data_IF_470929450141
#
_entry.id   IF_470929450141
#
_cell.length_a   1.000
_cell.length_b   1.000
_cell.length_c   1.000
_cell.angle_alpha   90.00
_cell.angle_beta   90.00
_cell.angle_gamma   90.00
#
_symmetry.space_group_name_H-M   'P 1'
#
loop_
_entity.id
_entity.type
_entity.pdbx_description
1 polymer ?
#
# COMPACT_ATOMS: atom_id res chain seq x y z
N UNK A 1 45.22 -21.46 12.38
CA UNK A 1 44.60 -21.42 13.65
C UNK A 1 42.67 -21.19 13.64
N UNK A 2 42.26 -22.59 13.41
CA UNK A 2 40.89 -22.29 12.97
C UNK A 2 40.08 -22.42 14.10
N UNK A 3 39.55 -21.93 15.20
CA UNK A 3 39.00 -21.68 16.29
C UNK A 3 37.57 -21.33 16.01
N UNK A 4 36.94 -22.37 16.48
CA UNK A 4 35.55 -22.83 16.09
C UNK A 4 34.72 -21.86 17.31
N UNK A 5 33.24 -21.23 17.36
CA UNK A 5 32.63 -20.44 17.95
C UNK A 5 31.37 -21.45 18.75
N UNK A 6 30.51 -22.16 19.90
CA UNK A 6 29.67 -22.84 20.30
C UNK A 6 29.08 -22.23 21.28
N UNK A 7 27.95 -22.70 21.14
CA UNK A 7 26.93 -22.41 22.82
C UNK A 7 26.62 -23.21 23.19
N UNK A 8 26.79 -23.07 25.00
CA UNK A 8 26.80 -24.21 25.61
C UNK A 8 25.49 -23.46 26.53
N UNK A 9 24.40 -24.47 27.23
CA UNK A 9 23.55 -24.66 28.04
C UNK A 9 23.74 -25.31 29.24
N UNK A 10 23.87 -24.17 30.49
CA UNK A 10 24.67 -25.10 31.53
C UNK A 10 22.94 -24.91 32.75
N UNK A 11 23.14 -25.86 33.82
CA UNK A 11 21.42 -25.61 34.61
C UNK A 11 21.99 -26.37 35.75
N UNK A 12 21.42 -25.30 37.03
CA UNK A 12 21.95 -25.94 38.57
C UNK A 12 21.08 -26.88 39.07
N UNK A 13 21.30 -28.30 38.49
CA UNK A 13 20.23 -29.27 39.19
C UNK A 13 21.10 -29.86 40.50
N UNK A 14 20.15 -30.05 41.22
CA UNK A 14 20.08 -31.10 42.76
C UNK A 14 19.39 -32.02 42.97
N UNK A 15 19.65 -32.96 44.12
CA UNK A 15 18.87 -33.88 44.71
C UNK A 15 18.72 -32.85 45.98
N UNK A 16 17.85 -33.62 47.07
CA UNK A 16 17.43 -32.45 48.27
C UNK A 16 18.41 -32.77 48.88
N UNK A 17 19.71 -32.88 48.62
CA UNK A 17 20.81 -32.62 49.56
C UNK A 17 21.90 -31.34 48.87
N UNK A 18 22.08 -31.60 47.88
CA UNK A 18 23.41 -31.02 46.86
C UNK A 18 22.65 -30.32 45.55
N UNK A 19 22.93 -29.05 45.50
CA UNK A 19 23.23 -28.42 44.19
C UNK A 19 24.32 -28.37 42.89
N UNK A 20 24.29 -28.95 41.92
CA UNK A 20 25.34 -28.69 40.94
C UNK A 20 25.40 -28.62 39.62
N UNK A 21 26.33 -27.80 38.99
CA UNK A 21 25.97 -27.53 37.20
C UNK A 21 26.11 -28.69 36.55
N UNK A 22 25.00 -28.51 35.80
CA UNK A 22 25.57 -29.86 34.64
C UNK A 22 25.21 -28.91 33.28
N UNK A 23 25.93 -29.69 32.27
CA UNK A 23 26.24 -29.47 31.07
C UNK A 23 24.62 -29.91 30.58
N UNK A 24 23.68 -29.67 29.83
CA UNK A 24 22.68 -30.40 29.14
C UNK A 24 22.78 -30.24 27.49
N UNK A 25 23.14 -29.19 26.97
CA UNK A 25 23.22 -28.55 25.57
C UNK A 25 24.39 -27.90 24.94
N UNK A 26 24.57 -28.46 24.05
CA UNK A 26 25.99 -27.52 22.72
C UNK A 26 24.82 -27.52 21.55
N UNK A 27 25.80 -26.24 21.32
CA UNK A 27 25.26 -26.01 19.55
C UNK A 27 26.48 -25.26 18.94
N UNK A 28 26.50 -25.05 17.41
CA UNK A 28 27.86 -24.03 16.81
C UNK A 28 26.96 -22.84 16.90
N UNK A 29 27.56 -21.63 16.94
CA UNK A 29 27.17 -20.08 17.04
C UNK A 29 26.38 -20.06 15.98
N UNK A 30 26.73 -20.40 14.82
CA UNK A 30 25.80 -19.94 13.81
C UNK A 30 24.38 -21.10 13.03
N UNK A 31 24.23 -22.01 14.02
CA UNK A 31 22.99 -22.49 13.88
C UNK A 31 21.78 -22.51 15.01
N UNK A 32 20.60 -22.93 14.36
CA UNK A 32 19.55 -22.86 15.45
C UNK A 32 19.43 -23.88 16.75
N UNK A 33 19.43 -25.22 15.84
CA UNK A 33 19.80 -26.74 16.30
C UNK A 33 20.65 -26.54 17.72
N UNK A 34 20.06 -27.29 18.76
CA UNK A 34 20.83 -27.72 20.32
C UNK A 34 20.94 -29.25 19.59
N UNK A 35 21.58 -29.92 20.30
CA UNK A 35 21.98 -31.00 20.79
C UNK A 35 22.48 -31.39 22.51
N UNK A 36 21.70 -32.47 22.81
CA UNK A 36 21.74 -32.39 24.10
C UNK A 36 22.86 -33.81 24.21
N UNK A 37 23.30 -33.39 25.41
CA UNK A 37 24.33 -34.61 25.84
C UNK A 37 23.54 -35.56 27.04
N UNK A 38 23.61 -37.28 26.91
CA UNK A 38 23.38 -38.41 27.67
C UNK A 38 23.20 -37.56 29.34
N UNK A 39 22.12 -38.42 29.95
CA UNK A 39 22.33 -37.90 30.81
C UNK A 39 23.53 -38.15 32.07
N UNK A 40 24.48 -39.46 31.87
CA UNK A 40 25.10 -39.97 31.90
C UNK A 40 26.70 -39.01 31.72
N UNK A 41 26.78 -38.32 31.47
CA UNK A 41 27.37 -37.65 30.53
C UNK A 41 27.49 -35.75 31.02
N UNK A 42 26.03 -35.49 31.27
CA UNK A 42 25.96 -33.67 31.50
C UNK A 42 26.97 -33.78 32.83
N UNK A 43 27.35 -34.17 33.82
CA UNK A 43 28.42 -33.96 34.59
C UNK A 43 29.51 -33.17 34.40
N UNK A 44 29.64 -31.97 34.87
CA UNK A 44 30.89 -30.83 34.51
C UNK A 44 32.27 -31.98 34.36
N UNK A 45 32.56 -32.74 35.43
CA UNK A 45 33.30 -33.53 36.03
C UNK A 45 33.67 -34.38 34.40
N UNK A 46 33.09 -34.61 33.53
CA UNK A 46 33.57 -35.30 32.12
C UNK A 46 33.76 -34.29 31.19
N UNK A 47 33.91 -32.88 31.47
CA UNK A 47 33.77 -31.98 30.39
C UNK A 47 35.52 -30.86 30.87
N UNK A 48 36.33 -31.70 31.61
CA UNK A 48 37.25 -30.93 32.23
C UNK A 48 38.02 -29.56 31.24
N UNK A 49 38.55 -30.11 30.26
CA UNK A 49 38.86 -29.33 29.32
C UNK A 49 38.05 -27.87 28.68
N UNK A 50 37.02 -27.96 28.95
CA UNK A 50 35.59 -26.95 28.96
C UNK A 50 35.36 -26.21 30.36
N UNK A 51 36.00 -26.60 31.31
CA UNK A 51 36.06 -26.16 32.30
C UNK A 51 37.07 -25.32 32.41
N UNK A 52 38.26 -25.35 31.62
CA UNK A 52 39.60 -24.31 31.37
C UNK A 52 38.97 -22.91 31.02
N UNK A 53 37.94 -23.21 29.81
CA UNK A 53 37.33 -21.93 29.14
C UNK A 53 37.60 -20.94 30.13
N UNK A 54 37.49 -18.95 29.97
CA UNK A 54 36.63 -18.32 31.03
C UNK A 54 35.43 -18.48 30.59
N UNK A 55 34.60 -17.76 29.74
CA UNK A 55 33.30 -17.67 29.76
C UNK A 55 32.63 -19.14 30.43
N UNK A 56 33.24 -20.00 30.34
CA UNK A 56 32.44 -21.35 31.35
C UNK A 56 32.77 -21.27 32.55
N UNK A 57 33.99 -21.08 32.93
CA UNK A 57 34.48 -21.24 34.68
C UNK A 57 33.41 -20.06 35.36
N UNK A 58 33.53 -19.00 34.56
CA UNK A 58 32.76 -17.86 34.92
C UNK A 58 30.98 -18.26 35.17
N UNK A 59 30.83 -18.66 34.05
CA UNK A 59 29.21 -19.20 33.85
C UNK A 59 28.82 -20.20 35.39
N UNK A 60 29.76 -20.91 35.04
CA UNK A 60 29.53 -21.93 36.48
C UNK A 60 29.29 -21.36 38.15
N UNK A 61 30.32 -20.29 38.09
CA UNK A 61 30.52 -19.45 39.18
C UNK A 61 28.97 -18.90 39.85
N UNK A 62 28.48 -18.38 38.85
CA UNK A 62 27.46 -17.69 38.82
C UNK A 62 25.92 -18.50 39.30
N UNK A 63 26.40 -19.86 38.41
CA UNK A 63 24.99 -20.50 38.81
C UNK A 63 25.04 -21.45 40.06
N UNK A 64 24.43 -20.87 41.14
CA UNK A 64 24.39 -21.45 42.32
C UNK A 64 23.08 -21.87 43.27
N UNK A 65 21.74 -21.32 42.62
CA UNK A 65 20.57 -21.75 43.25
C UNK A 65 19.89 -23.12 41.92
N UNK A 66 19.39 -23.81 42.23
CA UNK A 66 18.65 -24.93 41.75
C UNK A 66 17.71 -24.26 40.86
N UNK A 67 17.82 -24.68 39.83
CA UNK A 67 16.96 -24.24 38.80
C UNK A 67 17.85 -23.33 37.93
N UNK A 68 18.32 -22.15 38.47
CA UNK A 68 19.29 -21.30 37.88
C UNK A 68 19.70 -21.68 36.66
N UNK A 69 20.09 -21.42 35.18
CA UNK A 69 21.04 -21.48 34.15
C UNK A 69 21.02 -20.37 33.44
N UNK A 70 22.05 -20.56 32.45
CA UNK A 70 22.82 -19.72 31.42
C UNK A 70 22.82 -20.53 30.19
N UNK A 71 23.07 -19.60 28.90
CA UNK A 71 23.41 -19.87 27.84
C UNK A 71 24.74 -19.06 27.74
N UNK A 72 25.73 -19.67 27.14
CA UNK A 72 27.15 -19.16 27.31
C UNK A 72 27.89 -19.22 25.48
N UNK A 73 28.36 -18.31 25.02
CA UNK A 73 28.89 -18.66 23.76
C UNK A 73 30.43 -18.86 24.19
N UNK A 74 30.95 -19.60 24.18
CA UNK A 74 32.58 -19.71 24.09
C UNK A 74 33.62 -20.29 22.87
N UNK A 75 34.81 -19.73 23.20
CA UNK A 75 35.35 -20.20 21.32
C UNK A 75 36.53 -21.15 21.79
N UNK A 76 36.31 -22.80 21.34
CA UNK A 76 37.02 -23.86 21.47
C UNK A 76 37.91 -23.49 20.37
N UNK A 77 39.68 -23.93 21.32
CA UNK A 77 40.71 -24.25 20.08
C UNK A 77 40.35 -25.83 19.73
N UNK A 78 40.83 -25.85 18.07
CA UNK A 78 40.80 -26.98 17.55
C UNK A 78 40.94 -28.73 18.31
N UNK A 79 42.13 -28.47 19.33
CA UNK A 79 41.78 -29.48 19.86
C UNK A 79 40.77 -30.04 21.29
N UNK A 80 40.24 -28.98 21.33
CA UNK A 80 39.34 -29.02 22.42
C UNK A 80 37.69 -29.55 21.68
N UNK A 81 37.51 -28.82 20.55
CA UNK A 81 37.17 -28.95 19.39
C UNK A 81 36.17 -30.48 19.06
N UNK A 82 37.36 -30.68 18.69
CA UNK A 82 37.55 -32.20 18.38
C UNK A 82 37.07 -33.45 19.31
N UNK A 83 36.49 -32.91 20.62
CA UNK A 83 36.46 -33.97 21.96
C UNK A 83 34.18 -33.31 21.76
N UNK A 84 34.11 -32.65 20.76
CA UNK A 84 32.54 -32.23 20.71
C UNK A 84 31.80 -32.78 19.71
N UNK A 85 33.21 -32.22 18.36
CA UNK A 85 32.42 -32.13 16.89
C UNK A 85 33.39 -33.48 16.07
N UNK A 86 32.92 -34.19 15.72
CA UNK A 86 33.61 -35.02 14.75
C UNK A 86 34.64 -33.99 13.25
N UNK A 87 35.18 -34.95 12.24
CA UNK A 87 35.97 -33.68 11.25
C UNK A 87 34.77 -33.89 10.20
N UNK A 88 33.71 -34.30 10.56
CA UNK A 88 32.38 -34.19 9.46
C UNK A 88 31.58 -33.12 10.10
N UNK A 89 31.99 -32.68 11.14
CA UNK A 89 30.97 -31.73 11.39
C UNK A 89 29.58 -32.22 12.46
N UNK A 90 29.62 -33.22 13.16
CA UNK A 90 28.49 -33.85 13.86
C UNK A 90 28.75 -33.66 14.87
N UNK A 91 27.83 -33.45 15.71
CA UNK A 91 28.41 -33.45 17.60
C UNK A 91 28.10 -34.79 18.26
N UNK A 92 29.47 -35.19 18.49
CA UNK A 92 29.90 -36.39 18.98
C UNK A 92 30.67 -36.33 20.42
N UNK A 93 30.01 -36.88 21.23
CA UNK A 93 31.09 -36.96 22.94
C UNK A 93 31.34 -38.14 23.30
N UNK A 94 32.61 -38.59 23.35
CA UNK A 94 32.80 -39.83 24.14
C UNK A 94 32.01 -41.31 23.22
N UNK A 95 32.14 -41.07 21.50
CA UNK A 95 31.40 -42.17 20.32
C UNK A 95 29.90 -42.34 20.93
N UNK A 96 29.73 -41.09 21.14
CA UNK A 96 27.90 -41.21 21.26
C UNK A 96 27.41 -39.60 20.15
N UNK A 97 27.02 -39.91 19.64
CA UNK A 97 26.27 -38.99 18.54
C UNK A 97 25.22 -38.15 19.41
N UNK A 98 25.13 -37.10 19.26
CA UNK A 98 24.30 -35.73 20.51
C UNK A 98 22.43 -36.10 19.66
N UNK A 99 21.70 -36.37 20.90
CA UNK A 99 20.46 -36.12 19.82
C UNK A 99 20.43 -34.82 19.52
N UNK A 100 19.50 -34.17 18.51
CA UNK A 100 18.94 -32.81 18.11
C UNK A 100 17.77 -32.40 19.41
N UNK A 101 17.42 -31.65 19.54
CA UNK A 101 16.34 -30.98 20.93
C UNK A 101 15.78 -30.51 19.87
N UNK A 102 14.79 -30.97 19.60
CA UNK A 102 13.29 -30.11 19.46
C UNK A 102 13.06 -29.69 20.69
N UNK A 103 12.19 -28.47 20.34
CA UNK A 103 11.86 -27.74 21.63
C UNK A 103 10.21 -28.62 22.02
N UNK A 104 10.44 -29.83 22.70
CA UNK A 104 9.04 -30.29 23.32
C UNK A 104 8.90 -29.70 24.88
N UNK A 105 8.45 -28.95 25.13
CA UNK A 105 8.14 -28.35 26.50
C UNK A 105 7.52 -29.43 26.98
N UNK A 106 7.69 -30.21 27.37
CA UNK A 106 7.17 -31.87 28.19
C UNK A 106 7.73 -31.40 29.54
N UNK A 107 6.92 -30.53 30.93
CA UNK A 107 7.75 -30.40 31.77
C UNK A 107 7.19 -31.85 32.86
N UNK A 108 8.04 -33.02 33.10
CA UNK A 108 7.60 -33.55 34.32
C UNK A 108 7.62 -32.94 35.34
N UNK A 109 6.59 -31.94 35.81
CA UNK A 109 6.31 -31.28 37.51
C UNK A 109 4.95 -31.83 37.49
N UNK A 110 4.59 -32.44 39.10
CA UNK A 110 3.53 -32.77 39.57
C UNK A 110 2.45 -31.56 40.14
N UNK A 111 2.75 -30.54 39.53
CA UNK A 111 2.40 -29.63 40.24
C UNK A 111 0.77 -28.94 39.32
N UNK A 112 -0.18 -28.83 39.42
CA UNK A 112 -1.58 -28.64 38.78
C UNK A 112 -1.66 -27.31 38.55
N UNK A 113 -1.13 -26.07 38.97
CA UNK A 113 -1.28 -25.25 38.93
C UNK A 113 -0.80 -24.88 37.96
N UNK A 114 0.67 -25.20 37.32
CA UNK A 114 1.60 -24.94 36.77
C UNK A 114 0.76 -25.76 34.83
N UNK A 115 0.51 -26.81 35.31
CA UNK A 115 -0.19 -27.53 34.03
C UNK A 115 -1.17 -26.29 33.37
N UNK A 116 -2.03 -25.63 34.46
CA UNK A 116 -3.05 -24.87 33.86
C UNK A 116 -2.08 -23.38 33.16
N UNK A 117 -1.43 -22.95 33.60
CA UNK A 117 -0.45 -22.16 33.22
C UNK A 117 0.42 -22.18 31.77
N UNK A 118 1.01 -23.40 32.10
CA UNK A 118 1.98 -23.87 30.93
C UNK A 118 0.73 -24.13 29.43
N UNK A 119 -0.51 -24.88 30.05
CA UNK A 119 -1.33 -25.01 28.80
C UNK A 119 -2.47 -23.96 28.56
N UNK A 120 -2.20 -22.87 29.34
CA UNK A 120 -2.75 -21.28 28.58
C UNK A 120 -1.66 -20.59 27.90
N UNK A 121 0.07 -20.78 28.38
CA UNK A 121 1.04 -20.59 27.80
C UNK A 121 1.31 -21.09 26.91
N UNK A 122 1.15 -22.27 26.39
CA UNK A 122 1.23 -23.22 25.22
C UNK A 122 0.17 -22.51 24.32
N UNK A 123 -1.01 -22.40 24.42
CA UNK A 123 -2.25 -21.92 23.57
C UNK A 123 -1.58 -20.35 22.94
N UNK A 124 -0.76 -19.73 23.94
CA UNK A 124 0.10 -18.50 23.24
C UNK A 124 1.19 -18.95 22.54
N UNK A 125 2.01 -19.92 22.57
CA UNK A 125 3.56 -20.16 22.38
C UNK A 125 3.48 -21.30 20.93
N UNK A 126 2.64 -22.09 21.23
CA UNK A 126 2.15 -22.18 19.71
C UNK A 126 1.43 -20.99 18.74
N UNK A 127 2.46 -20.54 18.37
CA UNK A 127 1.52 -20.19 17.22
C UNK A 127 0.97 -20.80 16.50
N UNK A 128 -0.05 -21.10 16.47
CA UNK A 128 -1.42 -21.89 15.42
C UNK A 128 -0.49 -21.34 14.21
N UNK A 129 -0.48 -22.14 13.62
CA UNK A 129 0.49 -21.71 12.07
C UNK A 129 -0.77 -20.70 11.67
N UNK A 130 -1.00 -19.83 11.46
CA UNK A 130 -1.90 -18.82 11.56
C UNK A 130 -2.55 -19.60 9.99
N UNK A 131 -3.85 -19.97 10.16
CA UNK A 131 -4.38 -20.28 8.84
C UNK A 131 -3.91 -19.46 7.58
N UNK A 132 -3.95 -19.75 6.38
CA UNK A 132 -4.64 -18.81 5.38
C UNK A 132 -5.43 -18.24 5.53
N UNK A 133 -6.54 -18.93 5.96
CA UNK A 133 -8.09 -18.14 6.01
C UNK A 133 -7.97 -17.36 7.62
N UNK A 134 -7.30 -17.23 8.57
CA UNK A 134 -6.81 -16.39 9.50
C UNK A 134 -6.06 -15.52 8.91
N UNK A 135 -4.91 -15.61 8.51
CA UNK A 135 -4.13 -13.94 8.12
C UNK A 135 -5.15 -13.25 6.81
N UNK A 136 -5.97 -13.80 6.14
CA UNK A 136 -6.46 -13.05 5.09
C UNK A 136 -7.37 -12.47 5.89
N UNK A 137 -7.89 -12.66 6.91
CA UNK A 137 -9.17 -11.84 7.67
C UNK A 137 -8.42 -10.56 8.41
N UNK A 138 -7.01 -10.51 8.50
CA UNK A 138 -6.31 -9.60 8.79
C UNK A 138 -5.05 -8.46 7.80
N UNK A 139 -5.00 -9.37 6.92
CA UNK A 139 -4.25 -9.25 5.46
C UNK A 139 -4.84 -8.04 4.73
N UNK A 140 -4.35 -6.76 4.90
CA UNK A 140 -4.98 -5.43 4.44
C UNK A 140 -4.22 -5.47 2.69
N UNK A 141 -4.71 -6.17 1.78
CA UNK A 141 -4.55 -6.01 0.20
C UNK A 141 -5.77 -6.02 -0.41
N UNK A 142 -5.88 -5.76 -1.51
CA UNK A 142 -6.82 -5.77 -2.43
C UNK A 142 -5.99 -7.18 -3.37
N UNK A 143 -7.63 -7.80 -3.57
CA UNK A 143 -7.09 -8.79 -4.90
C UNK A 143 -6.47 -8.17 -5.62
N UNK A 144 -5.48 -9.33 -5.98
CA UNK A 144 -4.64 -8.65 -7.65
C UNK A 144 -5.21 -8.95 -8.45
N UNK A 145 -5.66 -8.47 -9.83
CA UNK A 145 -6.71 -8.57 -10.89
C UNK A 145 -5.19 -8.17 -12.00
N UNK A 146 -6.26 -8.08 -13.01
CA UNK A 146 -5.36 -7.79 -14.68
C UNK A 146 -5.60 -6.24 -14.65
N UNK A 147 -6.56 -5.70 -14.22
CA UNK A 147 -7.27 -3.98 -13.73
C UNK A 147 -6.12 -3.65 -13.00
N UNK A 148 -4.93 -3.99 -12.03
CA UNK A 148 -4.44 -3.48 -11.58
C UNK A 148 -3.83 -2.60 -11.94
N UNK A 149 -3.36 -1.58 -12.28
CA UNK A 149 -2.62 -0.40 -13.42
C UNK A 149 -0.57 -0.57 -13.04
N UNK A 150 -0.88 -0.65 -11.57
CA UNK A 150 0.40 -0.83 -11.25
C UNK A 150 0.80 -2.24 -10.19
N UNK A 151 1.36 -2.76 -11.12
CA UNK A 151 1.70 -4.68 -11.00
C UNK A 151 2.92 -4.26 -9.55
N UNK A 152 3.86 -3.51 -9.97
CA UNK A 152 5.11 -3.32 -8.75
C UNK A 152 4.59 -2.60 -7.39
N UNK A 153 3.71 -1.80 -7.54
CA UNK A 153 3.05 -1.01 -6.05
C UNK A 153 2.08 -2.15 -5.60
N UNK A 154 1.90 -2.70 -6.19
CA UNK A 154 1.09 -4.37 -5.50
C UNK A 154 2.02 -5.09 -4.80
N UNK A 155 2.84 -5.24 -5.47
CA UNK A 155 3.82 -6.57 -5.56
C UNK A 155 4.52 -5.51 -4.14
N UNK A 156 5.02 -4.38 -3.80
CA UNK A 156 5.59 -3.86 -2.92
C UNK A 156 4.57 -3.91 -1.26
N UNK A 157 2.78 -4.16 -1.59
CA UNK A 157 2.17 -4.07 -0.47
C UNK A 157 2.24 -5.34 0.16
N UNK A 158 2.49 -6.46 -0.78
CA UNK A 158 2.04 -7.90 -0.76
C UNK A 158 3.84 -8.25 0.33
N UNK A 159 4.27 -7.74 -0.21
CA UNK A 159 6.10 -8.48 0.30
C UNK A 159 5.60 -7.48 1.91
N UNK A 160 5.24 -6.01 1.84
CA UNK A 160 5.21 -5.38 3.48
C UNK A 160 4.40 -6.24 3.68
N UNK A 161 3.08 -6.44 3.91
CA UNK A 161 2.13 -7.35 4.50
C UNK A 161 2.73 -8.40 4.84
N UNK A 162 3.03 -9.15 3.85
CA UNK A 162 4.19 -11.10 4.30
C UNK A 162 5.37 -10.61 5.57
N UNK A 163 5.72 -9.48 5.24
CA UNK A 163 6.85 -9.09 6.26
C UNK A 163 5.73 -9.14 7.99
N UNK A 164 5.00 -8.49 7.69
CA UNK A 164 4.11 -7.84 8.96
C UNK A 164 3.84 -9.39 9.37
N UNK A 165 3.50 -10.11 8.80
CA UNK A 165 2.84 -11.62 9.20
C UNK A 165 3.99 -12.66 8.99
N UNK A 166 5.37 -12.46 9.08
CA UNK A 166 6.27 -12.90 8.95
C UNK A 166 6.29 -14.18 8.18
N UNK A 167 5.86 -13.71 6.58
CA UNK A 167 5.04 -15.28 5.93
C UNK A 167 6.62 -15.46 4.73
N UNK A 168 7.16 -16.23 5.03
CA UNK A 168 8.08 -17.15 4.26
C UNK A 168 8.05 -18.36 3.39
N UNK A 169 8.69 -18.35 2.21
CA UNK A 169 8.56 -19.55 1.64
C UNK A 169 7.18 -19.99 0.88
N UNK A 170 6.25 -21.27 1.23
CA UNK A 170 5.62 -21.71 0.10
C UNK A 170 4.50 -20.96 1.41
N UNK A 171 4.58 -21.12 2.40
CA UNK A 171 3.12 -20.17 2.85
C UNK A 171 3.02 -18.63 2.40
N UNK A 172 4.00 -18.02 2.08
CA UNK A 172 4.00 -16.75 1.11
C UNK A 172 3.14 -16.86 -0.32
N UNK A 173 3.86 -18.20 -0.90
CA UNK A 173 3.13 -18.70 -2.01
C UNK A 173 1.48 -18.58 -1.89
N UNK A 174 1.38 -19.51 -0.89
CA UNK A 174 -0.24 -20.18 -0.74
C UNK A 174 -1.35 -18.77 0.02
N UNK A 175 -0.58 -17.75 0.32
CA UNK A 175 -0.98 -16.08 0.81
C UNK A 175 -1.17 -16.17 -0.70
N UNK A 176 -0.17 -15.60 -1.25
CA UNK A 176 -0.35 -15.16 -2.91
C UNK A 176 -1.27 -15.65 -3.49
N UNK A 177 -1.92 -17.17 -3.69
CA UNK A 177 -2.54 -17.55 -4.71
C UNK A 177 -4.40 -16.87 -3.95
N UNK A 178 -4.31 -16.95 -2.75
CA UNK A 178 -5.41 -16.59 -2.07
C UNK A 178 -5.98 -14.68 -2.07
N UNK A 179 -4.54 -13.96 -2.32
CA UNK A 179 -4.73 -12.50 -2.78
C UNK A 179 -5.18 -12.05 -4.51
N UNK A 180 -4.96 -13.26 -5.31
CA UNK A 180 -5.35 -13.25 -6.57
C UNK A 180 -7.02 -13.33 -6.75
N UNK A 181 -7.61 -12.48 -7.70
CA UNK A 181 -8.41 -12.79 -8.41
C UNK A 181 -8.63 -14.26 -9.00
N UNK A 182 -9.71 -15.00 -8.99
CA UNK A 182 -10.17 -16.64 -9.22
C UNK A 182 -9.94 -15.98 -11.00
N UNK A 183 -10.23 -14.95 -11.70
CA UNK A 183 -9.07 -15.30 -12.99
C UNK A 183 -7.84 -15.20 -13.52
N UNK A 184 -7.14 -14.83 -12.34
CA UNK A 184 -5.80 -15.36 -12.33
C UNK A 184 -5.05 -17.04 -12.03
N UNK A 185 -6.13 -17.76 -11.83
CA UNK A 185 -5.88 -19.15 -11.40
C UNK A 185 -5.01 -19.71 -12.40
N UNK A 186 -5.38 -19.86 -14.03
CA UNK A 186 -4.46 -20.06 -14.55
C UNK A 186 -3.13 -19.35 -14.90
N UNK A 187 -3.05 -18.31 -15.10
CA UNK A 187 -1.82 -17.55 -14.63
C UNK A 187 -1.08 -18.18 -13.44
N UNK A 188 -1.19 -18.46 -11.95
CA UNK A 188 -0.38 -18.80 -10.95
C UNK A 188 -0.48 -20.31 -11.22
N UNK A 189 -1.50 -21.32 -12.10
CA UNK A 189 -0.76 -22.84 -12.05
C UNK A 189 -0.04 -22.72 -12.97
N UNK A 190 0.49 -22.27 -13.79
CA UNK A 190 1.44 -21.68 -14.82
C UNK A 190 2.52 -21.84 -14.40
N UNK A 191 2.67 -20.74 -13.81
CA UNK A 191 3.83 -20.39 -12.77
C UNK A 191 4.22 -21.47 -11.80
N UNK A 192 3.27 -21.90 -10.84
CA UNK A 192 3.62 -23.02 -10.13
C UNK A 192 3.99 -24.17 -10.45
N UNK A 193 3.89 -24.63 -12.06
CA UNK A 193 4.49 -25.80 -12.77
C UNK A 193 6.05 -25.69 -13.27
N UNK A 194 6.08 -23.84 -13.95
CA UNK A 194 7.30 -23.21 -14.31
C UNK A 194 8.36 -23.14 -13.23
N UNK A 195 8.17 -23.01 -12.22
CA UNK A 195 8.97 -22.67 -11.29
C UNK A 195 9.29 -23.87 -9.89
N UNK A 196 10.64 -24.18 -9.85
CA UNK A 196 10.98 -25.33 -8.53
C UNK A 196 10.45 -25.18 -7.68
N UNK A 197 10.78 -26.00 -7.04
CA UNK A 197 10.03 -26.71 -4.81
C UNK A 197 10.44 -25.10 -4.50
N UNK A 198 12.01 -24.77 -4.57
CA UNK A 198 12.77 -23.76 -4.16
C UNK A 198 12.58 -22.01 -4.20
N UNK A 199 11.73 -21.95 -5.22
CA UNK A 199 11.04 -20.62 -5.55
C UNK A 199 10.61 -19.81 -4.42
N UNK A 200 11.03 -18.97 -4.56
CA UNK A 200 11.26 -17.51 -3.12
C UNK A 200 10.16 -16.79 -3.79
N UNK A 201 9.56 -15.51 -2.90
CA UNK A 201 8.78 -14.43 -3.13
C UNK A 201 9.12 -13.85 -5.01
N UNK A 202 10.45 -13.09 -4.35
CA UNK A 202 10.94 -12.69 -5.86
C UNK A 202 11.06 -13.22 -7.05
N UNK A 203 11.49 -15.05 -7.13
CA UNK A 203 10.61 -15.41 -8.44
C UNK A 203 9.55 -14.98 -9.31
N UNK A 204 8.37 -14.87 -8.05
CA UNK A 204 6.77 -14.81 -8.28
C UNK A 204 6.99 -13.13 -8.34
N UNK A 205 7.15 -12.76 -8.01
CA UNK A 205 7.33 -11.29 -8.11
C UNK A 205 7.54 -10.27 -9.56
N UNK A 206 8.68 -11.24 -9.95
CA UNK A 206 9.61 -10.93 -11.61
C UNK A 206 8.71 -11.25 -12.17
N UNK A 207 8.33 -12.72 -12.07
CA UNK A 207 7.15 -13.35 -13.34
C UNK A 207 5.82 -12.32 -13.38
N UNK A 208 5.15 -11.70 -12.63
CA UNK A 208 4.14 -11.51 -11.99
C UNK A 208 4.01 -9.49 -12.42
N UNK A 209 5.27 -9.01 -12.38
CA UNK A 209 5.99 -7.98 -13.27
C UNK A 209 5.93 -7.91 -14.41
N UNK A 210 6.84 -9.05 -15.22
CA UNK A 210 7.08 -9.26 -16.18
C UNK A 210 5.68 -9.52 -17.20
N UNK A 211 4.83 -10.20 -16.78
CA UNK A 211 3.10 -10.39 -17.41
C UNK A 211 2.46 -9.76 -17.30
N UNK A 212 2.01 -8.58 -15.98
CA UNK A 212 1.13 -7.68 -16.35
C UNK A 212 1.82 -6.12 -16.00
N UNK A 213 2.78 -6.26 -16.18
CA UNK A 213 3.20 -4.55 -15.74
C UNK A 213 2.85 -3.99 -16.99
N UNK A 214 2.33 -2.86 -16.63
CA UNK A 214 1.75 -1.91 -18.05
C UNK A 214 3.54 -0.87 -18.29
N UNK A 215 3.89 -1.42 -19.24
CA UNK A 215 5.64 -0.56 -19.46
C UNK A 215 4.93 0.62 -20.58
N UNK A 216 4.09 0.95 -20.65
CA UNK A 216 3.38 1.88 -21.58
C UNK A 216 3.56 3.18 -21.15
N UNK A 217 3.60 4.40 -22.30
CA UNK A 217 3.43 5.38 -21.65
C UNK A 217 2.18 6.26 -21.55
N UNK A 218 1.12 5.20 -22.21
CA UNK A 218 -0.15 5.60 -21.67
C UNK A 218 -0.90 5.92 -20.22
N UNK A 219 -0.85 4.98 -19.19
CA UNK A 219 -0.71 4.91 -17.81
C UNK A 219 0.09 6.97 -17.36
N UNK A 220 1.40 6.73 -17.79
CA UNK A 220 2.14 7.95 -16.97
C UNK A 220 1.70 9.09 -17.75
N UNK A 221 1.06 9.24 -19.15
CA UNK A 221 0.98 10.38 -20.08
C UNK A 221 -0.77 10.95 -19.70
N UNK A 222 -1.34 9.65 -19.32
CA UNK A 222 -2.48 9.77 -18.40
C UNK A 222 -2.72 10.79 -17.51
N UNK A 223 -2.07 10.26 -16.17
CA UNK A 223 -1.98 11.08 -15.30
C UNK A 223 -1.32 12.19 -15.21
N UNK A 224 -0.38 12.89 -15.66
CA UNK A 224 0.69 13.49 -16.05
C UNK A 224 -0.52 14.56 -16.57
N UNK A 225 -1.00 14.75 -17.76
CA UNK A 225 -2.07 15.36 -18.42
C UNK A 225 -3.49 15.26 -17.90
N UNK A 226 -3.87 14.50 -16.81
CA UNK A 226 -4.69 14.80 -16.25
C UNK A 226 -5.06 16.42 -15.59
N UNK A 227 -6.32 16.80 -16.34
CA UNK A 227 -6.83 18.23 -16.07
C UNK A 227 -8.57 18.44 -15.74
N UNK A 228 -8.56 19.01 -14.89
CA UNK A 228 -9.40 19.63 -14.22
C UNK A 228 -10.79 20.35 -15.45
N UNK A 229 -11.70 19.49 -16.06
CA UNK A 229 -12.76 19.79 -16.79
C UNK A 229 -13.78 20.60 -15.87
N UNK A 230 -14.93 19.52 -15.16
CA UNK A 230 -16.01 20.36 -14.37
C UNK A 230 -16.12 19.43 -13.22
N UNK A 231 -16.80 20.18 -12.27
CA UNK A 231 -17.22 19.23 -10.73
C UNK A 231 -16.57 20.05 -9.70
N UNK A 232 -16.48 19.45 -8.37
CA UNK A 232 -15.75 19.77 -7.49
C UNK A 232 -14.03 20.11 -8.08
N UNK A 233 -13.42 20.94 -7.38
CA UNK A 233 -11.95 21.17 -7.80
C UNK A 233 -11.69 19.72 -6.44
N UNK A 234 -11.97 19.76 -5.35
CA UNK A 234 -11.47 18.98 -4.27
C UNK A 234 -11.33 17.25 -5.02
N UNK A 235 -12.94 17.19 -6.03
CA UNK A 235 -12.63 15.81 -6.42
C UNK A 235 -11.39 15.29 -7.22
N UNK A 236 -11.48 16.69 -8.21
CA UNK A 236 -10.24 16.69 -9.17
C UNK A 236 -8.77 16.35 -8.31
N UNK A 237 -8.35 17.07 -7.43
CA UNK A 237 -7.38 16.85 -6.63
C UNK A 237 -6.87 15.30 -6.13
N UNK A 238 -8.10 14.89 -5.49
CA UNK A 238 -8.37 13.66 -4.94
C UNK A 238 -7.65 12.48 -6.23
N UNK A 239 -8.88 12.93 -7.43
CA UNK A 239 -8.30 11.85 -8.65
C UNK A 239 -6.81 12.00 -9.19
N UNK A 240 -6.49 13.30 -9.18
CA UNK A 240 -5.19 13.36 -9.76
C UNK A 240 -4.15 12.64 -8.85
N UNK A 241 -4.43 13.07 -7.57
CA UNK A 241 -3.23 12.63 -6.42
C UNK A 241 -3.13 11.40 -6.71
N UNK A 242 -4.36 10.29 -6.51
CA UNK A 242 -4.41 9.01 -6.83
C UNK A 242 -3.77 8.55 -7.74
N UNK A 243 -3.89 9.02 -8.88
CA UNK A 243 -3.44 8.78 -10.44
C UNK A 243 -2.32 8.79 -10.29
N UNK A 244 -1.57 9.91 -9.70
CA UNK A 244 -0.10 10.75 -9.65
C UNK A 244 0.79 9.05 -8.81
N UNK A 245 -0.10 8.80 -7.84
CA UNK A 245 0.97 8.20 -6.82
C UNK A 245 0.36 6.40 -7.45
N UNK A 246 -0.73 6.01 -8.06
CA UNK A 246 -0.70 4.71 -8.72
C UNK A 246 0.38 5.00 -9.70
N UNK A 247 0.97 5.60 -10.63
CA UNK A 247 2.33 5.60 -11.30
C UNK A 247 3.96 5.80 -10.42
N UNK A 248 3.66 6.24 -9.73
CA UNK A 248 5.12 6.42 -8.33
C UNK A 248 4.41 6.86 -7.15
N UNK A 249 4.70 6.05 -6.39
CA UNK A 249 4.26 6.28 -4.67
C UNK A 249 5.95 7.10 -4.39
N UNK A 250 6.63 7.26 -4.77
CA UNK A 250 7.61 7.90 -4.14
C UNK A 250 7.94 9.39 -4.63
N UNK A 251 6.74 9.68 -5.45
CA UNK A 251 6.57 11.22 -6.23
C UNK A 251 7.01 12.02 -5.03
N UNK A 252 8.07 13.09 -5.00
CA UNK A 252 7.71 13.93 -3.90
C UNK A 252 6.92 14.52 -3.95
N UNK A 253 5.79 14.71 -2.53
CA UNK A 253 5.03 16.07 -2.45
C UNK A 253 4.82 17.19 -3.19
N UNK A 254 5.84 17.98 -3.63
CA UNK A 254 6.29 19.22 -3.63
C UNK A 254 5.72 18.95 -5.65
N UNK A 255 5.81 18.08 -6.20
CA UNK A 255 5.62 17.14 -7.70
C UNK A 255 4.38 17.43 -7.78
N UNK A 256 3.63 16.19 -7.29
CA UNK A 256 2.44 16.03 -7.07
C UNK A 256 1.45 16.86 -6.84
N UNK A 257 1.78 17.96 -5.97
CA UNK A 257 1.21 19.24 -5.90
C UNK A 257 1.23 20.07 -6.59
N UNK A 258 2.57 20.52 -7.44
CA UNK A 258 2.37 21.28 -8.70
C UNK A 258 1.61 20.73 -9.86
N UNK A 259 1.81 19.29 -10.35
CA UNK A 259 1.17 18.83 -11.21
C UNK A 259 -0.08 19.02 -10.93
N UNK A 260 -1.01 18.96 -9.38
CA UNK A 260 -2.19 19.10 -9.13
C UNK A 260 -2.42 20.71 -9.42
N UNK A 261 -1.78 21.75 -9.29
CA UNK A 261 -1.91 22.91 -9.32
C UNK A 261 -1.98 23.26 -11.34
N UNK A 262 -1.06 22.96 -12.48
CA UNK A 262 -0.95 23.25 -13.24
C UNK A 262 -1.98 22.52 -14.37
N UNK A 263 -2.60 21.15 -13.51
CA UNK A 263 -4.31 20.74 -14.08
C UNK A 263 -5.48 21.54 -13.84
N UNK A 264 -5.31 22.59 -12.85
CA UNK A 264 -6.25 24.12 -12.18
C UNK A 264 -6.73 24.75 -13.74
N UNK A 265 -7.80 25.44 -13.56
CA UNK A 265 -8.39 26.41 -14.70
C UNK A 265 -7.09 27.86 -14.26
N UNK A 266 -6.95 28.51 -15.27
CA UNK A 266 -6.03 29.96 -15.27
C UNK A 266 -6.29 30.65 -14.32
N UNK A 267 -7.58 31.08 -14.10
CA UNK A 267 -8.44 31.74 -12.97
C UNK A 267 -8.01 31.69 -11.47
N UNK A 268 -8.04 30.32 -11.29
CA UNK A 268 -7.57 29.44 -10.22
C UNK A 268 -5.99 29.61 -9.91
N UNK A 269 -5.13 29.28 -11.16
CA UNK A 269 -3.88 28.77 -10.68
C UNK A 269 -3.24 30.68 -9.95
N UNK A 270 -3.13 31.49 -10.93
CA UNK A 270 -3.34 32.83 -11.02
C UNK A 270 -3.43 33.14 -9.36
N UNK A 271 -4.72 32.82 -8.74
CA UNK A 271 -4.99 33.34 -7.45
C UNK A 271 -4.28 32.42 -6.41
N UNK A 272 -4.01 31.77 -6.72
CA UNK A 272 -2.89 30.73 -5.69
C UNK A 272 -1.59 31.44 -5.84
N UNK A 273 -1.06 31.69 -4.35
CA UNK A 273 0.42 31.94 -4.49
C UNK A 273 1.39 30.60 -3.90
N UNK A 274 2.78 30.52 -4.91
CA UNK A 274 3.54 29.35 -4.41
C UNK A 274 4.02 29.22 -3.37
N UNK A 275 4.29 30.27 -2.58
CA UNK A 275 5.18 30.28 -1.44
C UNK A 275 4.34 29.91 -0.29
N UNK A 276 2.62 30.23 -0.64
CA UNK A 276 1.74 29.70 0.51
C UNK A 276 1.13 28.64 0.43
N UNK A 277 0.71 27.84 -0.72
CA UNK A 277 0.38 26.91 -0.81
C UNK A 277 1.62 25.60 -1.07
N UNK A 278 1.97 24.72 0.27
CA UNK A 278 2.83 24.18 0.56
C UNK A 278 2.44 22.61 0.25
N UNK A 279 1.09 22.61 0.80
CA UNK A 279 0.81 21.23 0.74
C UNK A 279 -1.03 21.19 0.09
N UNK A 280 -0.76 19.62 -0.05
CA UNK A 280 -2.48 19.49 -0.56
C UNK A 280 -3.62 20.16 0.42
N UNK A 281 -3.12 20.10 1.57
CA UNK A 281 -4.35 20.05 2.53
C UNK A 281 -4.79 21.87 2.55
N UNK A 282 -3.75 22.53 2.32
CA UNK A 282 -3.31 23.86 2.65
C UNK A 282 -4.29 24.58 0.83
N UNK A 283 -3.80 23.56 -0.44
CA UNK A 283 -4.88 23.86 -1.60
C UNK A 283 -6.30 23.59 -1.20
N UNK A 284 -6.57 22.28 -0.86
CA UNK A 284 -7.76 21.93 -0.42
C UNK A 284 -8.88 23.80 -0.02
N UNK A 285 -8.00 23.63 1.11
CA UNK A 285 -8.74 24.59 1.77
C UNK A 285 -8.86 26.38 1.24
N UNK A 286 -7.98 26.37 0.46
CA UNK A 286 -8.48 27.37 -0.75
C UNK A 286 -9.38 27.48 -1.67
N UNK A 287 -9.70 26.05 -2.54
CA UNK A 287 -10.30 25.56 -3.21
C UNK A 287 -11.60 25.40 -2.98
N UNK A 288 -11.88 25.42 -2.15
CA UNK A 288 -13.11 25.76 -1.00
C UNK A 288 -13.54 26.92 -0.99
N UNK A 289 -12.65 28.03 -1.09
CA UNK A 289 -13.23 29.55 -0.88
C UNK A 289 -14.03 29.69 -2.77
N UNK A 290 -13.36 29.03 -3.45
CA UNK A 290 -13.63 29.36 -5.09
C UNK A 290 -14.50 28.49 -5.51
N UNK A 291 -14.97 27.50 -4.57
CA UNK A 291 -16.62 26.36 -4.69
C UNK A 291 -18.25 27.53 -4.02
N UNK A 292 -17.30 28.11 -2.94
CA UNK A 292 -17.95 29.12 -2.33
C UNK A 292 -18.73 30.28 -3.16
N UNK A 293 -17.74 30.56 -3.92
CA UNK A 293 -18.05 31.84 -4.66
C UNK A 293 -18.50 31.46 -5.65
N UNK A 294 -18.27 30.26 -6.59
CA UNK A 294 -19.24 29.87 -7.84
C UNK A 294 -20.52 30.18 -7.53
N UNK A 295 -21.07 29.43 -6.50
CA UNK A 295 -22.12 29.31 -5.42
C UNK A 295 -23.11 30.82 -5.57
N UNK A 296 -22.83 31.11 -4.78
CA UNK A 296 -22.92 32.63 -4.44
C UNK A 296 -23.00 33.41 -5.37
N UNK A 297 -22.27 33.27 -6.57
CA UNK A 297 -22.40 34.10 -8.17
C UNK A 297 -23.69 34.07 -8.51
N UNK A 298 -23.46 32.46 -8.32
CA UNK A 298 -25.13 31.69 -9.41
C UNK A 298 -26.36 31.83 -8.57
N UNK A 299 -27.05 32.41 -7.30
CA UNK A 299 -27.95 32.40 -6.42
C UNK A 299 -28.30 33.82 -7.34
N UNK A 300 -27.07 34.66 -6.91
CA UNK A 300 -27.02 36.60 -6.85
C UNK A 300 -27.41 36.59 -8.21
N UNK A 301 -27.77 36.02 -9.63
CA UNK A 301 -27.69 35.64 -10.33
C UNK A 301 -29.44 35.59 -10.63
N UNK A 302 -30.21 34.46 -10.32
CA UNK A 302 -31.12 34.01 -9.90
C UNK A 302 -31.79 35.13 -9.33
N UNK A 303 -31.45 35.44 -8.10
CA UNK A 303 -32.44 36.69 -7.32
C UNK A 303 -32.84 38.10 -8.52
N UNK A 304 -31.72 38.39 -9.31
CA UNK A 304 -31.81 39.40 -10.03
C UNK A 304 -33.01 39.55 -11.23
N UNK A 305 -33.63 38.05 -11.80
CA UNK A 305 -34.02 38.04 -12.27
C UNK A 305 -35.52 37.59 -11.95
N UNK A 306 -35.85 38.01 -10.58
CA UNK A 306 -36.86 37.37 -9.72
C UNK A 306 -37.26 38.59 -8.86
N UNK A 307 -37.78 40.22 -9.34
CA UNK A 307 -38.03 41.02 -8.93
C UNK A 307 -39.18 41.75 -9.77
N UNK A 308 -40.28 41.56 -9.58
CA UNK A 308 -41.43 42.38 -10.49
C UNK A 308 -42.25 41.80 -11.19
N UNK A 309 -43.07 41.05 -11.51
CA UNK A 309 -44.48 42.07 -11.52
C UNK A 309 -45.85 41.03 -11.12
N UNK A 310 -46.49 42.15 -10.65
CA UNK A 310 -47.40 41.95 -9.26
C UNK A 310 -48.62 41.29 -9.98
N UNK A 311 -49.17 40.59 -9.02
CA UNK A 311 -50.67 39.63 -8.83
C UNK A 311 -51.77 40.86 -9.20
N UNK A 312 -52.54 40.60 -10.04
CA UNK A 312 -53.64 41.47 -10.08
C UNK A 312 -54.95 40.69 -10.92
N UNK A 313 -55.65 39.73 -9.99
CA UNK A 313 -57.21 39.15 -10.50
C UNK A 313 -57.60 39.14 -11.48
N UNK A 314 -58.23 38.11 -12.13
CA UNK A 314 -59.81 38.07 -12.29
C UNK A 314 -60.52 36.38 -12.80
N UNK A 315 -61.62 36.47 -12.18
CA UNK A 315 -61.57 34.54 -11.84
C UNK A 315 -62.46 34.26 -13.78
N UNK A 316 -61.94 33.42 -14.41
CA UNK A 316 -63.20 32.46 -14.76
C UNK A 316 -64.08 32.67 -16.14
N UNK A 317 -63.74 32.11 -16.69
CA UNK A 317 -64.66 31.20 -17.72
C UNK A 317 -64.29 30.36 -18.96
N UNK A 318 -65.14 29.48 -19.19
CA UNK A 318 -64.94 28.33 -20.41
C UNK A 318 -64.57 28.88 -21.74
N UNK A 319 -64.39 28.77 -22.53
CA UNK A 319 -64.77 28.04 -23.95
C UNK A 319 -63.83 27.78 -25.17
N UNK A 320 -63.98 26.33 -25.80
CA UNK A 320 -63.44 25.76 -26.76
C UNK A 320 -62.94 26.92 -28.43
N UNK A 321 -62.15 27.15 -28.46
CA UNK A 321 -62.53 26.85 -30.38
C UNK A 321 -60.95 27.21 -31.07
N UNK A 322 -60.60 26.38 -32.24
CA UNK A 322 -59.85 26.60 -33.20
C UNK A 322 -59.68 28.09 -33.75
N UNK A 323 -58.18 28.09 -34.64
CA UNK A 323 -58.10 29.38 -35.64
C UNK A 323 -56.88 30.17 -35.68
N UNK A 324 -56.05 30.19 -35.68
CA UNK A 324 -55.12 31.06 -36.39
C UNK A 324 -55.93 32.15 -37.33
N UNK A 325 -55.53 33.11 -37.51
CA UNK A 325 -54.10 33.49 -38.22
C UNK A 325 -53.48 35.15 -37.87
N UNK A 326 -52.28 35.42 -38.07
CA UNK A 326 -52.00 36.25 -38.91
C UNK A 326 -51.97 37.58 -38.73
N UNK A 327 -51.46 38.95 -38.21
CA UNK A 327 -51.39 39.83 -38.80
C UNK A 327 -50.11 40.97 -38.13
N UNK A 328 -49.12 41.19 -38.86
CA UNK A 328 -48.22 42.87 -39.44
C UNK A 328 -48.16 43.20 -37.88
N UNK A 329 -47.14 44.10 -37.79
CA UNK A 329 -46.36 45.28 -37.54
C UNK A 329 -46.93 46.45 -36.54
N UNK A 330 -46.32 47.05 -35.93
CA UNK A 330 -46.06 48.31 -35.76
C UNK A 330 -45.00 48.92 -34.97
N UNK A 331 -43.72 49.55 -35.93
CA UNK A 331 -43.01 50.79 -35.10
C UNK A 331 -43.66 51.39 -34.19
N UNK A 332 -42.81 51.59 -32.94
CA UNK A 332 -42.67 52.93 -32.42
C UNK A 332 -40.62 53.15 -31.91
N UNK A 333 -40.16 53.94 -33.16
CA UNK A 333 -38.92 54.78 -32.41
C UNK A 333 -39.26 56.06 -31.39
N UNK A 334 -38.58 55.89 -30.51
CA UNK A 334 -38.40 57.04 -30.21
C UNK A 334 -36.64 56.57 -29.40
N UNK A 335 -35.94 57.50 -30.37
CA UNK A 335 -34.41 58.05 -29.42
C UNK A 335 -34.47 58.65 -28.22
N UNK A 336 -33.42 58.66 -27.82
CA UNK A 336 -33.21 59.90 -26.65
C UNK A 336 -31.29 59.38 -26.40
N UNK A 337 -31.09 59.86 -27.20
CA UNK A 337 -29.28 60.38 -26.76
C UNK A 337 -28.88 60.71 -26.10
N UNK A 338 -27.87 60.00 -25.42
CA UNK A 338 -26.58 60.96 -24.35
C UNK A 338 -25.42 60.35 -24.38
N UNK A 339 -24.60 60.31 -25.55
CA UNK A 339 -23.05 59.90 -25.82
C UNK A 339 -22.70 60.25 -24.36
N UNK A 340 -21.87 59.67 -23.39
CA UNK A 340 -20.14 58.91 -24.28
C UNK A 340 -19.33 57.65 -23.22
N UNK A 341 -19.16 56.77 -24.01
CA UNK A 341 -17.51 56.21 -23.95
C UNK A 341 -17.82 54.44 -24.61
N UNK A 342 -17.32 54.93 -25.78
CA UNK A 342 -17.21 53.40 -26.64
C UNK A 342 -16.24 52.52 -26.21
N UNK A 343 -16.33 51.10 -25.92
CA UNK A 343 -15.75 50.04 -26.14
C UNK A 343 -16.88 49.10 -27.28
N UNK A 344 -16.36 48.82 -27.80
CA UNK A 344 -16.81 47.94 -28.94
C UNK A 344 -17.69 46.42 -28.37
N UNK A 345 -19.13 46.89 -28.62
CA UNK A 345 -19.56 45.32 -28.48
C UNK A 345 -19.61 44.91 -29.66
N UNK A 346 -18.70 43.51 -29.31
CA UNK A 346 -18.35 42.92 -30.43
C UNK A 346 -19.16 41.75 -30.28
N UNK A 347 -20.13 41.22 -31.04
CA UNK A 347 -21.40 40.42 -31.09
C UNK A 347 -20.66 39.05 -30.38
N UNK A 348 -21.21 38.99 -29.15
CA UNK A 348 -20.89 37.92 -28.36
C UNK A 348 -21.49 36.61 -29.20
N UNK A 349 -20.49 36.26 -30.21
CA UNK A 349 -21.26 34.36 -30.72
C UNK A 349 -20.75 33.85 -29.43
N UNK A 350 -21.12 32.12 -29.45
CA UNK A 350 -20.55 31.52 -28.87
C UNK A 350 -19.06 31.15 -29.16
N UNK A 351 -17.92 30.87 -28.30
CA UNK A 351 -16.72 30.74 -29.02
C UNK A 351 -17.21 28.65 -29.65
N UNK A 352 -16.51 29.01 -30.51
CA UNK A 352 -16.53 27.57 -31.49
C UNK A 352 -16.02 26.70 -31.05
N UNK A 353 -15.19 26.59 -30.55
CA UNK A 353 -14.16 25.73 -29.29
C UNK A 353 -14.54 25.09 -28.25
N UNK A 354 -15.42 26.28 -27.56
CA UNK A 354 -16.58 25.67 -26.48
C UNK A 354 -17.58 25.15 -26.96
N UNK A 355 -18.43 25.30 -27.93
CA UNK A 355 -19.37 24.57 -28.74
C UNK A 355 -19.05 22.90 -29.97
N UNK A 356 -17.89 23.17 -29.88
CA UNK A 356 -17.23 21.74 -30.55
C UNK A 356 -17.54 20.53 -29.05
N UNK A 357 -17.05 21.23 -27.76
CA UNK A 357 -16.81 20.42 -26.65
C UNK A 357 -18.29 20.12 -25.61
N UNK A 358 -19.33 21.03 -26.60
CA UNK A 358 -21.01 20.65 -25.59
C UNK A 358 -21.33 22.11 -25.20
N UNK A 359 -20.25 22.95 -24.78
CA UNK A 359 -20.46 24.17 -23.95
C UNK A 359 -21.18 25.33 -24.52
N UNK A 360 -22.65 25.56 -25.10
CA UNK A 360 -23.19 26.29 -26.11
C UNK A 360 -22.91 27.20 -25.51
N UNK A 361 -23.38 27.51 -24.33
CA UNK A 361 -23.24 29.08 -23.37
C UNK A 361 -22.05 30.07 -22.96
N UNK A 362 -21.16 29.70 -23.34
CA UNK A 362 -19.95 30.13 -23.38
C UNK A 362 -19.08 31.66 -24.13
N UNK A 363 -19.12 32.80 -23.59
CA UNK A 363 -19.22 34.15 -24.79
C UNK A 363 -18.08 34.76 -24.48
N UNK A 364 -16.71 34.35 -24.82
CA UNK A 364 -15.15 34.59 -25.18
C UNK A 364 -14.97 35.01 -26.22
N UNK A 365 -14.07 35.75 -26.77
CA UNK A 365 -13.37 35.59 -28.01
C UNK A 365 -12.51 34.22 -28.00
N UNK A 366 -12.34 33.96 -29.31
CA UNK A 366 -11.42 32.76 -29.48
C UNK A 366 -10.36 32.96 -29.06
N UNK A 367 -9.86 33.78 -29.16
CA UNK A 367 -8.11 34.10 -28.67
C UNK A 367 -8.02 33.72 -27.55
N UNK A 368 -8.98 33.60 -26.67
CA UNK A 368 -8.76 33.73 -24.81
C UNK A 368 -9.61 32.51 -24.72
N UNK A 369 -9.76 31.64 -25.42
CA UNK A 369 -10.48 29.83 -25.41
C UNK A 369 -9.69 29.14 -24.70
N UNK A 370 -9.97 29.05 -23.41
CA UNK A 370 -8.81 28.21 -22.89
C UNK A 370 -9.04 26.52 -23.53
N UNK A 371 -9.67 26.51 -24.99
CA UNK A 371 -9.69 25.26 -25.76
C UNK A 371 -8.78 25.78 -27.30
N UNK A 372 -8.05 26.68 -26.98
CA UNK A 372 -7.91 26.94 -28.35
C UNK A 372 -6.27 26.43 -28.52
N UNK A 373 -5.57 26.37 -27.31
CA UNK A 373 -3.71 25.52 -27.35
C UNK A 373 -3.47 24.25 -27.62
N UNK A 374 -3.43 23.63 -28.57
CA UNK A 374 -2.06 22.83 -28.51
C UNK A 374 -1.97 22.67 -30.56
N UNK A 375 -1.72 23.47 -31.46
CA UNK A 375 -1.15 22.96 -32.74
C UNK A 375 0.34 22.18 -32.66
N UNK A 376 1.22 21.46 -31.54
CA UNK A 376 1.72 20.94 -31.61
C UNK A 376 1.82 19.55 -31.91
N UNK A 377 0.56 18.91 -31.24
CA UNK A 377 1.03 17.09 -32.29
C UNK A 377 -1.03 17.26 -32.72
N UNK A 378 -1.31 16.26 -33.71
CA UNK A 378 -2.72 15.92 -34.06
C UNK A 378 -3.20 15.23 -33.14
N UNK A 379 -3.67 15.03 -31.62
CA UNK A 379 -4.15 13.94 -30.67
C UNK A 379 -5.48 14.85 -31.10
N UNK A 380 -6.23 13.72 -31.36
CA UNK A 380 -7.67 13.90 -30.19
C UNK A 380 -7.72 13.89 -29.07
N UNK A 381 -7.90 14.97 -28.38
CA UNK A 381 -8.19 15.55 -26.75
C UNK A 381 -9.42 14.37 -26.54
N UNK A 382 -9.21 13.09 -26.21
CA UNK A 382 -9.92 11.99 -25.29
C UNK A 382 -10.48 12.78 -24.35
N UNK A 383 -11.93 12.70 -24.29
CA UNK A 383 -12.24 13.63 -23.03
C UNK A 383 -11.93 12.91 -22.02
N UNK A 384 -11.74 13.11 -20.92
CA UNK A 384 -11.13 12.01 -20.07
C UNK A 384 -12.74 11.11 -19.18
N UNK A 385 -13.41 11.40 -19.88
CA UNK A 385 -14.79 9.83 -20.03
C UNK A 385 -14.47 8.93 -21.02
N UNK A 386 -14.26 9.51 -22.20
CA UNK A 386 -13.74 8.53 -23.06
C UNK A 386 -12.25 7.92 -23.16
N UNK A 387 -11.79 8.46 -22.41
CA UNK A 387 -9.92 8.22 -21.87
C UNK A 387 -10.48 6.84 -20.54
N UNK A 388 -11.17 7.48 -19.97
CA UNK A 388 -11.96 6.62 -18.72
C UNK A 388 -12.16 5.46 -19.43
N UNK A 389 -13.08 5.66 -20.48
CA UNK A 389 -13.81 4.57 -21.33
C UNK A 389 -12.86 3.54 -21.94
N UNK A 390 -12.16 4.43 -22.73
CA UNK A 390 -10.64 3.77 -23.29
C UNK A 390 -9.78 3.12 -22.52
N UNK A 391 -9.75 3.30 -21.22
CA UNK A 391 -9.07 2.18 -19.97
C UNK A 391 -9.60 1.15 -19.68
N UNK A 392 -11.29 1.52 -20.14
CA UNK A 392 -12.20 0.35 -19.70
C UNK A 392 -12.85 -0.67 -20.66
N UNK A 393 -12.22 -0.13 -22.14
CA UNK A 393 -12.93 -0.59 -23.38
C UNK A 393 -11.69 -2.15 -23.88
N UNK A 394 -10.53 -2.44 -22.73
CA UNK A 394 -9.87 -3.36 -23.20
C UNK A 394 -10.82 -4.53 -22.28
N UNK A 395 -11.65 -4.05 -21.54
CA UNK A 395 -12.58 -5.12 -20.67
C UNK A 395 -13.48 -5.93 -21.47
N UNK A 396 -13.50 -6.20 -23.27
CA UNK A 396 -14.46 -7.35 -24.10
C UNK A 396 -13.26 -7.96 -25.03
N UNK A 397 -11.95 -8.16 -25.12
CA UNK A 397 -11.25 -9.20 -25.95
C UNK A 397 -10.53 -9.71 -25.21
N UNK A 398 -10.57 -10.51 -24.23
CA UNK A 398 -10.05 -12.01 -24.20
C UNK A 398 -10.05 -13.03 -23.06
#
# INVERSE_FOLDING_TARGET
>A
MTSAKFQFFLLAEGTDKTTSVVLKRIRSFDNETWFSFPEEYQKLAHHKSLMEIAPIKGATSVLKARGQYRSVNATLTEAVAKQYVDDDGNFVFKEHYLAETRFITTPTSSDPKMDELVSSLSKISESKEESVKDIMKHFLIEKFSQKNKNVEAWCDLFEKESKRFNLTGFKQIEVLKSCLDPAMSDWFSVNQRRLDSTAVWKDWKEKLISTFGDNSWKPIRYAYLYKYMSGSYIDYCVKKEKYLLELDRKLPDIVILDLIIVGLPSHVQNSLNKHTVTTIDILHRKLKKFESDVLDSSNKFKSKFNVNNYNKNFNQSKINSEESPKFKSKFFTSSNSSEKKTNNFVNKKACSFCASKGYNDRLHPETACWFKDKSLFPQKSVNNVEAESSLSEDETKN
#
